data_IF_811233750850
#
_entry.id   IF_811233750850
#
_cell.length_a   1.000
_cell.length_b   1.000
_cell.length_c   1.000
_cell.angle_alpha   90.00
_cell.angle_beta   90.00
_cell.angle_gamma   90.00
#
_symmetry.space_group_name_H-M   'P 1'
#
loop_
_entity.id
_entity.type
_entity.pdbx_description
1 polymer ?
#
# COMPACT_ATOMS: atom_id res chain seq x y z
N UNK A 1 -15.89 -10.87 13.09
CA UNK A 1 -15.01 -11.13 12.26
C UNK A 1 -14.68 -9.18 11.89
N UNK A 2 -13.62 -8.95 11.35
CA UNK A 2 -12.84 -7.86 11.10
C UNK A 2 -14.04 -6.55 10.36
N UNK A 3 -15.03 -7.18 9.75
CA UNK A 3 -16.26 -6.64 9.24
C UNK A 3 -17.23 -5.94 10.00
N UNK A 4 -17.47 -6.57 10.93
CA UNK A 4 -18.31 -5.94 12.18
C UNK A 4 -18.30 -5.46 13.27
N UNK A 5 -16.74 -4.75 13.54
CA UNK A 5 -16.02 -3.56 13.97
C UNK A 5 -16.20 -2.34 13.66
N UNK A 6 -16.21 -1.89 12.41
CA UNK A 6 -16.25 -0.64 11.60
C UNK A 6 -17.97 0.22 11.62
N UNK A 7 -19.03 -0.43 12.60
CA UNK A 7 -20.28 -0.25 12.60
C UNK A 7 -20.17 1.13 13.84
N UNK A 8 -19.50 1.29 14.64
CA UNK A 8 -19.34 1.92 16.02
C UNK A 8 -18.21 2.73 16.00
N UNK A 9 -18.52 4.37 15.87
CA UNK A 9 -18.00 5.06 16.93
C UNK A 9 -16.82 6.36 16.03
N UNK A 10 -16.87 7.00 15.68
CA UNK A 10 -17.65 8.61 16.16
C UNK A 10 -16.15 9.35 15.82
N UNK A 11 -16.54 10.36 14.62
CA UNK A 11 -16.07 11.95 14.48
C UNK A 11 -14.57 12.57 15.57
N UNK A 12 -13.86 11.94 14.12
CA UNK A 12 -12.35 12.75 14.29
C UNK A 12 -12.26 14.10 15.39
N UNK A 13 -11.15 14.66 15.88
CA UNK A 13 -10.63 15.82 16.46
C UNK A 13 -9.32 15.87 15.98
N UNK A 14 -8.68 16.55 15.01
CA UNK A 14 -7.07 16.62 15.60
C UNK A 14 -6.53 17.60 16.84
N UNK A 15 -5.90 16.50 17.08
CA UNK A 15 -4.84 17.19 18.39
C UNK A 15 -3.18 17.33 18.14
N UNK A 16 -2.45 18.73 18.40
CA UNK A 16 -1.71 19.01 17.98
C UNK A 16 -0.21 18.53 19.09
N UNK A 17 0.44 17.98 18.49
CA UNK A 17 1.95 17.33 19.30
C UNK A 17 2.52 17.99 20.27
N UNK A 18 2.34 17.34 21.41
CA UNK A 18 3.80 17.74 22.38
C UNK A 18 4.17 16.20 22.39
N UNK A 19 5.52 16.19 22.48
CA UNK A 19 5.94 15.57 22.71
C UNK A 19 6.96 15.37 24.36
N UNK A 20 6.17 14.46 25.45
CA UNK A 20 6.56 14.63 26.78
C UNK A 20 7.55 13.41 27.28
N UNK A 21 8.79 14.04 27.70
CA UNK A 21 10.04 12.96 28.04
C UNK A 21 9.48 11.76 28.87
N UNK A 22 10.14 10.74 28.80
CA UNK A 22 9.79 9.30 29.36
C UNK A 22 10.57 9.43 30.74
N UNK A 23 10.13 9.80 31.87
CA UNK A 23 10.29 9.52 33.75
C UNK A 23 8.90 10.35 34.18
N UNK A 24 8.41 9.32 34.37
CA UNK A 24 7.68 8.88 35.62
C UNK A 24 6.58 8.12 35.93
N UNK A 25 6.73 6.58 36.37
CA UNK A 25 5.42 5.64 35.83
C UNK A 25 4.95 5.91 36.94
N UNK A 26 4.82 6.92 37.74
CA UNK A 26 3.85 7.15 39.30
C UNK A 26 2.97 8.55 38.71
N UNK A 27 2.84 8.40 37.55
CA UNK A 27 2.28 10.07 36.55
C UNK A 27 0.67 9.36 37.16
N UNK A 28 -0.20 9.80 37.64
CA UNK A 28 -1.97 9.10 38.10
C UNK A 28 -2.30 8.21 36.94
N UNK A 29 -2.54 6.99 37.03
CA UNK A 29 -3.22 6.11 36.09
C UNK A 29 -4.00 6.68 35.07
N UNK A 30 -4.73 7.26 35.28
CA UNK A 30 -5.38 8.29 33.82
C UNK A 30 -4.76 9.06 33.04
N UNK A 31 -3.48 9.80 33.67
CA UNK A 31 -2.52 9.76 32.43
C UNK A 31 -1.88 9.16 31.66
N UNK A 32 -1.50 8.06 32.00
CA UNK A 32 -0.62 6.67 31.80
C UNK A 32 -1.49 5.94 30.84
N UNK A 33 -2.92 6.04 31.11
CA UNK A 33 -4.33 5.16 30.66
C UNK A 33 -4.58 6.18 28.70
N UNK A 34 -4.39 7.47 29.33
CA UNK A 34 -4.84 8.49 28.10
C UNK A 34 -3.80 8.48 27.16
N UNK A 35 -2.43 8.67 27.51
CA UNK A 35 -1.44 8.33 26.73
C UNK A 35 -1.05 6.65 26.09
N UNK A 36 -1.41 6.10 26.33
CA UNK A 36 -1.28 4.57 25.92
C UNK A 36 -2.87 4.68 24.87
N UNK A 37 -3.93 5.01 25.07
CA UNK A 37 -4.95 5.37 24.21
C UNK A 37 -4.53 6.32 23.12
N UNK A 38 -3.79 7.25 23.15
CA UNK A 38 -3.67 8.48 21.92
C UNK A 38 -2.61 7.83 21.50
N UNK A 39 -1.35 6.96 21.94
CA UNK A 39 -1.03 6.20 21.14
C UNK A 39 -1.12 5.21 20.25
N UNK A 40 -2.11 4.08 20.52
CA UNK A 40 -2.31 3.38 20.17
C UNK A 40 -3.67 4.11 18.81
N UNK A 41 -4.45 4.53 18.83
CA UNK A 41 -4.82 5.57 18.04
C UNK A 41 -4.16 6.26 16.74
N UNK A 42 -2.90 6.78 17.14
CA UNK A 42 -1.91 7.46 16.06
C UNK A 42 -1.32 5.69 15.66
N UNK A 43 -1.02 4.68 16.21
CA UNK A 43 -0.96 3.47 15.57
C UNK A 43 -1.53 3.21 14.68
N UNK A 44 -3.16 2.89 14.99
CA UNK A 44 -3.99 2.48 13.89
C UNK A 44 -4.19 3.44 12.68
N UNK A 45 -4.14 4.35 12.41
CA UNK A 45 -4.17 5.73 11.65
C UNK A 45 -2.81 5.35 10.92
N UNK A 46 -1.16 5.06 11.71
CA UNK A 46 -0.10 5.03 10.73
C UNK A 46 -0.08 3.40 10.09
N UNK A 47 -1.08 2.22 10.48
CA UNK A 47 -1.36 1.21 9.69
C UNK A 47 -2.20 1.17 8.80
N UNK A 48 -3.76 2.22 8.96
CA UNK A 48 -4.32 2.21 7.74
C UNK A 48 -4.27 2.89 6.82
N UNK A 49 -3.02 3.93 7.19
CA UNK A 49 -2.04 5.18 6.44
C UNK A 49 -1.14 3.77 4.78
N UNK A 50 -0.70 3.15 5.98
CA UNK A 50 0.92 2.09 5.24
C UNK A 50 -0.59 1.27 4.29
N UNK A 51 -1.58 0.28 5.05
CA UNK A 51 -2.31 -0.54 4.27
C UNK A 51 -2.39 0.20 2.59
N UNK A 52 -3.09 1.81 2.99
CA UNK A 52 -3.76 2.52 1.70
C UNK A 52 -2.09 2.57 0.76
N UNK A 53 -1.26 2.91 1.11
CA UNK A 53 -0.06 2.74 0.46
C UNK A 53 0.41 1.49 -0.06
N UNK A 54 0.28 0.63 0.26
CA UNK A 54 0.82 -0.83 -0.42
C UNK A 54 -0.06 -1.04 -1.70
N UNK A 55 -1.67 -0.66 -1.47
CA UNK A 55 -2.63 -1.05 -2.42
C UNK A 55 -2.12 0.12 -3.50
N UNK A 56 -1.87 1.31 -3.32
CA UNK A 56 -1.85 2.01 -4.34
C UNK A 56 -0.47 1.61 -5.03
N UNK A 57 0.34 1.39 -4.75
CA UNK A 57 1.77 0.80 -4.93
C UNK A 57 1.61 -0.34 -6.14
N UNK A 58 1.12 -1.69 -5.62
CA UNK A 58 0.52 -3.23 -6.26
C UNK A 58 -0.27 -1.70 -7.09
N UNK A 59 -1.33 -1.09 -7.19
CA UNK A 59 -2.00 -0.54 -8.31
C UNK A 59 -1.16 -0.14 -9.11
N UNK A 60 -0.44 0.44 -9.17
CA UNK A 60 -0.03 1.27 -10.49
C UNK A 60 1.28 0.14 -11.00
N UNK A 61 2.02 -0.41 -9.52
CA UNK A 61 2.65 -1.82 -10.18
C UNK A 61 2.34 -2.41 -11.62
N UNK A 62 0.96 -3.27 -11.29
CA UNK A 62 0.23 -4.02 -12.09
C UNK A 62 -0.55 -3.16 -13.45
N UNK A 63 -0.55 -2.48 -12.99
CA UNK A 63 -0.67 -1.55 -14.29
C UNK A 63 0.09 -1.09 -15.22
N UNK A 64 1.20 -0.37 -14.62
CA UNK A 64 2.91 -0.72 -15.56
C UNK A 64 2.56 -1.62 -16.04
N UNK A 65 2.82 -2.84 -15.30
CA UNK A 65 3.07 -3.89 -15.37
C UNK A 65 2.43 -4.97 -16.98
N UNK A 66 1.29 -4.39 -16.89
CA UNK A 66 0.20 -4.66 -18.25
C UNK A 66 0.51 -3.97 -19.54
N UNK A 67 1.00 -2.70 -18.79
CA UNK A 67 1.40 -1.71 -20.15
C UNK A 67 2.65 -2.30 -21.09
N UNK A 68 3.88 -2.61 -19.81
CA UNK A 68 4.54 -3.62 -20.55
C UNK A 68 4.50 -5.10 -21.27
N UNK A 69 3.87 -5.40 -20.61
CA UNK A 69 2.97 -6.89 -21.30
C UNK A 69 2.75 -6.43 -22.81
N UNK A 70 1.79 -5.77 -22.60
CA UNK A 70 1.37 -5.25 -24.23
C UNK A 70 2.12 -4.59 -24.88
N UNK A 71 3.33 -3.64 -25.22
CA UNK A 71 4.34 -3.31 -25.58
C UNK A 71 5.17 -4.20 -25.65
N UNK A 72 5.55 -5.34 -25.30
CA UNK A 72 6.52 -6.36 -25.87
C UNK A 72 5.09 -7.15 -27.15
N UNK A 73 4.00 -7.41 -26.56
CA UNK A 73 3.08 -7.89 -27.69
C UNK A 73 3.24 -7.58 -29.26
N UNK A 74 2.94 -6.34 -29.02
CA UNK A 74 3.02 -4.98 -29.98
C UNK A 74 3.92 -5.20 -30.81
N UNK A 75 5.18 -4.99 -30.24
CA UNK A 75 6.62 -4.88 -31.00
C UNK A 75 6.84 -6.11 -31.50
N UNK A 76 6.83 -7.41 -30.86
CA UNK A 76 7.32 -8.64 -31.18
C UNK A 76 6.27 -9.37 -31.36
N UNK A 77 5.94 -9.34 -33.17
CA UNK A 77 5.15 -10.21 -33.59
C UNK A 77 4.97 -11.50 -33.44
N UNK A 78 4.18 -12.59 -33.05
CA UNK A 78 3.90 -14.13 -32.83
C UNK A 78 4.48 -14.70 -31.56
N UNK A 79 4.78 -13.23 -30.23
CA UNK A 79 5.25 -13.45 -28.97
C UNK A 79 4.20 -14.37 -28.15
N UNK A 80 4.19 -15.06 -27.30
CA UNK A 80 2.66 -15.90 -26.45
C UNK A 80 2.92 -14.85 -25.33
N UNK A 81 1.60 -14.79 -24.72
CA UNK A 81 1.33 -13.92 -23.50
C UNK A 81 2.23 -14.42 -22.33
N UNK A 82 2.27 -15.72 -22.12
CA UNK A 82 3.36 -16.43 -21.13
C UNK A 82 4.66 -15.66 -21.32
N UNK A 83 5.54 -15.58 -22.69
CA UNK A 83 7.00 -15.34 -23.33
C UNK A 83 6.93 -13.79 -22.65
N UNK A 84 6.14 -13.21 -23.44
CA UNK A 84 6.13 -11.61 -22.67
C UNK A 84 6.33 -11.04 -21.43
N UNK A 85 5.07 -11.76 -20.61
CA UNK A 85 5.56 -12.27 -19.20
C UNK A 85 6.62 -12.08 -18.59
N UNK A 86 7.08 -13.44 -19.09
CA UNK A 86 8.56 -13.60 -18.66
C UNK A 86 9.69 -12.64 -19.06
N UNK A 87 9.52 -11.98 -20.27
CA UNK A 87 10.45 -11.05 -20.43
C UNK A 87 10.49 -9.68 -19.42
N UNK A 88 8.91 -9.55 -19.44
CA UNK A 88 8.98 -8.30 -18.08
C UNK A 88 9.52 -8.52 -16.60
N UNK A 89 9.33 -10.19 -16.36
CA UNK A 89 9.76 -10.54 -15.39
C UNK A 89 11.32 -10.17 -15.42
N UNK A 90 11.92 -10.50 -16.16
CA UNK A 90 13.42 -10.43 -16.37
C UNK A 90 13.84 -9.32 -16.16
N UNK A 91 13.34 -8.44 -16.89
CA UNK A 91 13.72 -6.97 -17.36
C UNK A 91 13.58 -6.62 -15.37
N UNK A 92 12.51 -6.72 -14.55
CA UNK A 92 12.33 -6.50 -13.54
C UNK A 92 13.16 -7.09 -12.46
N UNK A 93 13.76 -7.85 -12.55
CA UNK A 93 14.81 -9.19 -12.15
C UNK A 93 16.23 -8.27 -11.86
N UNK A 94 16.33 -7.50 -13.05
CA UNK A 94 17.53 -6.26 -13.38
C UNK A 94 18.16 -5.51 -12.67
N UNK A 95 16.50 -5.24 -11.58
CA UNK A 95 16.76 -4.13 -10.59
C UNK A 95 16.63 -4.09 -9.52
N UNK A 96 16.47 -5.55 -9.25
CA UNK A 96 15.69 -5.76 -7.69
C UNK A 96 17.16 -6.91 -7.37
N UNK A 97 16.84 -6.57 -6.08
CA UNK A 97 17.74 -6.81 -4.61
C UNK A 97 18.37 -8.80 -4.70
N UNK A 98 18.93 -9.03 -5.07
CA UNK A 98 19.40 -10.53 -4.92
C UNK A 98 18.99 -11.28 -3.95
N UNK A 99 17.67 -10.50 -2.78
CA UNK A 99 17.11 -11.12 -1.82
C UNK A 99 15.91 -11.46 -2.60
N UNK A 100 15.15 -11.23 -3.65
CA UNK A 100 13.94 -11.41 -4.57
C UNK A 100 14.34 -12.67 -5.24
N UNK A 101 13.42 -13.27 -5.24
CA UNK A 101 13.79 -14.81 -6.79
C UNK A 101 12.51 -14.49 -7.69
N UNK A 102 12.55 -14.72 -8.66
CA UNK A 102 11.54 -14.38 -9.98
C UNK A 102 10.41 -15.43 -9.22
N UNK A 103 10.48 -16.48 -8.79
CA UNK A 103 9.52 -17.12 -8.67
C UNK A 103 8.47 -15.99 -7.54
N UNK A 104 8.96 -15.52 -6.65
CA UNK A 104 8.32 -14.82 -5.61
C UNK A 104 8.02 -13.52 -6.30
N UNK A 105 8.63 -12.91 -7.43
CA UNK A 105 7.97 -11.40 -8.26
C UNK A 105 6.56 -12.32 -8.96
N UNK A 106 6.77 -13.57 -9.56
CA UNK A 106 5.53 -14.07 -10.10
C UNK A 106 4.61 -14.27 -9.34
N UNK A 107 4.51 -14.80 -8.20
CA UNK A 107 3.36 -15.49 -7.32
C UNK A 107 2.90 -13.88 -6.75
N UNK A 108 3.53 -12.73 -6.30
CA UNK A 108 3.03 -11.70 -5.90
C UNK A 108 2.48 -10.89 -6.87
N UNK A 109 3.25 -10.83 -8.20
CA UNK A 109 2.31 -10.14 -9.16
C UNK A 109 0.96 -10.86 -9.89
N UNK A 110 1.28 -12.39 -9.77
CA UNK A 110 -0.37 -12.88 -9.82
C UNK A 110 -1.52 -12.69 -8.77
N UNK A 111 -0.82 -12.84 -7.45
CA UNK A 111 -1.90 -12.54 -6.25
C UNK A 111 -2.42 -10.72 -6.69
N UNK A 112 -1.25 -10.17 -6.59
CA UNK A 112 -1.86 -8.51 -7.37
C UNK A 112 -2.47 -8.17 -8.26
N UNK A 113 -2.51 -8.81 -9.30
CA UNK A 113 -3.54 -8.96 -10.65
C UNK A 113 -4.54 -9.08 -10.07
N UNK A 114 -5.14 -10.28 -9.22
CA UNK A 114 -5.95 -10.87 -9.21
C UNK A 114 -7.01 -10.26 -8.01
N UNK A 115 -5.79 -9.40 -7.04
CA UNK A 115 -6.59 -8.43 -6.43
C UNK A 115 -6.71 -7.22 -6.87
N UNK A 116 -6.62 -6.65 -7.68
CA UNK A 116 -6.71 -5.19 -8.67
C UNK A 116 -7.48 -5.67 -9.24
N UNK A 117 -7.88 -6.67 -10.06
CA UNK A 117 -8.83 -7.13 -10.29
C UNK A 117 -10.34 -6.86 -10.44
N UNK A 118 -10.49 -6.94 -8.56
CA UNK A 118 -11.53 -6.83 -8.14
C UNK A 118 -11.50 -5.48 -7.78
N UNK A 119 -11.00 -5.01 -7.58
CA UNK A 119 -11.45 -3.07 -7.32
C UNK A 119 -12.04 -2.60 -8.63
N UNK A 120 -12.83 -1.58 -8.20
CA UNK A 120 -13.58 -0.70 -8.92
C UNK A 120 -12.53 1.04 -9.27
N UNK A 121 -13.27 1.18 -10.47
CA UNK A 121 -12.43 2.47 -10.35
C UNK A 121 -12.50 3.65 -9.39
N UNK A 122 -14.45 3.62 -8.91
CA UNK A 122 -14.72 4.71 -7.59
C UNK A 122 -13.86 4.14 -5.96
N UNK A 123 -13.92 3.04 -5.94
CA UNK A 123 -12.47 2.46 -4.73
C UNK A 123 -11.37 2.96 -4.61
N UNK A 124 -10.58 2.60 -6.17
CA UNK A 124 -9.41 3.31 -5.64
C UNK A 124 -9.44 4.74 -6.30
N UNK A 125 -10.25 5.34 -6.67
CA UNK A 125 -10.37 7.46 -6.21
C UNK A 125 -10.50 7.42 -5.09
N UNK A 126 -11.33 6.55 -4.38
CA UNK A 126 -11.49 6.95 -3.18
C UNK A 126 -10.18 6.91 -2.38
N UNK A 127 -9.44 5.86 -2.38
CA UNK A 127 -7.80 5.69 -1.99
C UNK A 127 -7.20 6.61 -2.78
N UNK A 128 -7.00 7.25 -3.56
CA UNK A 128 -6.05 8.33 -3.97
C UNK A 128 -6.88 9.74 -3.59
N UNK A 129 -7.86 9.94 -3.14
CA UNK A 129 -8.55 10.97 -2.67
C UNK A 129 -7.44 11.46 -1.43
N UNK A 130 -7.87 9.98 -0.20
CA UNK A 130 -7.78 9.80 0.46
C UNK A 130 -5.70 10.32 0.95
N UNK A 131 -4.89 9.71 0.01
CA UNK A 131 -4.14 9.99 -0.42
C UNK A 131 -2.88 11.05 -0.64
N UNK A 132 -3.74 11.79 -1.77
CA UNK A 132 -3.89 13.68 -2.25
C UNK A 132 -3.70 14.93 -1.69
N UNK A 133 -4.34 13.92 -0.27
CA UNK A 133 -4.07 15.14 0.50
C UNK A 133 -2.77 15.33 1.70
N UNK A 134 -2.05 14.32 1.15
CA UNK A 134 -0.67 13.95 2.13
C UNK A 134 0.65 14.06 0.79
N UNK A 135 0.78 15.10 -0.50
CA UNK A 135 2.01 15.15 -0.81
C UNK A 135 2.59 14.00 -2.16
N UNK A 136 2.35 14.75 -3.29
CA UNK A 136 3.50 14.63 -4.41
C UNK A 136 3.92 12.88 -4.56
N UNK A 137 3.42 12.39 -5.90
CA UNK A 137 3.51 11.29 -6.90
C UNK A 137 4.52 11.64 -7.72
N UNK A 138 4.95 13.03 -7.63
CA UNK A 138 6.17 12.95 -8.82
C UNK A 138 7.59 12.74 -8.48
N UNK A 139 7.74 12.01 -7.19
CA UNK A 139 9.02 11.52 -6.68
C UNK A 139 9.26 10.42 -7.26
N UNK A 140 8.41 9.94 -7.73
CA UNK A 140 8.49 8.20 -7.78
C UNK A 140 7.91 7.83 -9.13
N UNK A 141 7.91 8.62 -10.54
CA UNK A 141 7.72 8.69 -11.38
C UNK A 141 8.76 9.30 -12.16
#
# INVERSE_FOLDING_TARGET
GLLQELSTSVRGETIKNNEVAEDNLKASIPKTLACLFQKACRAEICATKAIQKEILCWYYYVKMYKEKVEEIKNAQRGVSDQSARNQVYDNIMEHLSDRFTKDTLCKKTQKACKAISKLTDPQIRTIEEHFGHMQDLRSYL
#
